data_IF_597972092760
#
_entry.id   IF_597972092760
#
_cell.length_a   1.000
_cell.length_b   1.000
_cell.length_c   1.000
_cell.angle_alpha   90.00
_cell.angle_beta   90.00
_cell.angle_gamma   90.00
#
_symmetry.space_group_name_H-M   'P 1'
#
loop_
_entity.id
_entity.type
_entity.pdbx_description
1 polymer ?
#
# COMPACT_ATOMS: atom_id res chain seq x y z
N UNK A 1 -100.40 30.73 38.46
CA UNK A 1 -99.67 29.98 38.80
C UNK A 1 -98.23 29.63 37.76
N UNK A 2 -97.00 30.27 37.97
CA UNK A 2 -95.76 29.78 37.42
C UNK A 2 -95.74 28.26 37.23
N UNK A 3 -95.92 27.59 35.87
CA UNK A 3 -95.99 26.25 36.19
C UNK A 3 -94.27 26.03 37.01
N UNK A 4 -94.30 25.45 37.46
CA UNK A 4 -92.91 24.59 38.16
C UNK A 4 -91.79 23.87 37.07
N UNK A 5 -91.00 24.42 36.69
CA UNK A 5 -89.68 23.91 35.58
C UNK A 5 -89.96 22.22 35.91
N UNK A 6 -90.03 21.76 34.57
CA UNK A 6 -90.24 20.11 34.69
C UNK A 6 -88.46 19.82 34.64
N UNK A 7 -88.01 19.29 35.96
CA UNK A 7 -86.56 19.07 36.16
C UNK A 7 -85.88 18.00 35.49
N UNK A 8 -86.93 16.69 35.07
CA UNK A 8 -87.14 15.21 35.04
C UNK A 8 -86.20 15.30 33.24
N UNK A 9 -86.86 16.26 32.34
CA UNK A 9 -86.47 16.63 31.21
C UNK A 9 -84.82 17.03 31.23
N UNK A 10 -84.81 18.03 32.20
CA UNK A 10 -83.38 18.43 32.20
C UNK A 10 -82.08 17.79 32.74
N UNK A 11 -82.71 16.60 33.94
CA UNK A 11 -81.74 15.53 33.96
C UNK A 11 -81.29 14.89 33.50
N UNK A 12 -82.63 14.23 32.14
CA UNK A 12 -82.34 13.27 31.27
C UNK A 12 -80.97 13.79 30.45
N UNK A 13 -81.45 14.91 29.69
CA UNK A 13 -80.52 15.65 28.91
C UNK A 13 -79.25 15.71 29.10
N UNK A 14 -78.62 15.75 30.85
CA UNK A 14 -77.79 15.90 30.97
C UNK A 14 -76.92 14.56 31.22
N UNK A 15 -77.75 13.24 31.92
CA UNK A 15 -77.73 11.84 31.99
C UNK A 15 -76.93 11.67 30.41
N UNK A 16 -77.80 11.68 29.70
CA UNK A 16 -77.41 11.57 28.55
C UNK A 16 -76.72 11.95 27.47
N UNK A 17 -76.22 13.43 27.84
CA UNK A 17 -74.73 13.92 27.65
C UNK A 17 -73.78 13.56 27.99
N UNK A 18 -74.07 13.01 29.60
CA UNK A 18 -72.75 12.39 30.02
C UNK A 18 -72.41 11.27 29.31
N UNK A 19 -73.15 10.32 29.10
CA UNK A 19 -73.14 8.94 28.88
C UNK A 19 -72.30 8.97 27.09
N UNK A 20 -72.97 9.99 26.44
CA UNK A 20 -72.96 10.22 25.10
C UNK A 20 -70.68 10.69 25.14
N UNK A 21 -70.97 11.61 26.22
CA UNK A 21 -69.35 11.84 26.33
C UNK A 21 -68.48 10.93 26.98
N UNK A 22 -68.72 10.07 28.01
CA UNK A 22 -67.98 8.88 28.69
C UNK A 22 -68.23 7.99 27.52
N UNK A 23 -68.88 8.16 26.30
CA UNK A 23 -68.71 7.13 25.27
C UNK A 23 -67.42 7.40 24.37
N UNK A 24 -67.66 8.75 23.67
CA UNK A 24 -66.69 9.33 23.16
C UNK A 24 -65.12 9.46 23.67
N UNK A 25 -65.10 9.43 25.34
CA UNK A 25 -63.72 8.92 25.93
C UNK A 25 -63.10 7.68 25.62
N UNK A 26 -64.03 6.74 25.91
CA UNK A 26 -63.66 5.59 25.82
C UNK A 26 -63.10 5.24 24.28
N UNK A 27 -63.65 5.57 23.10
CA UNK A 27 -63.25 5.91 22.11
C UNK A 27 -62.14 6.17 21.97
N UNK A 28 -61.73 7.61 22.61
CA UNK A 28 -60.80 8.34 21.98
C UNK A 28 -59.35 7.71 22.94
N UNK A 29 -59.66 7.18 24.04
CA UNK A 29 -58.70 6.20 24.81
C UNK A 29 -58.24 4.94 23.84
N UNK A 30 -59.09 4.05 23.68
CA UNK A 30 -58.98 2.74 22.25
C UNK A 30 -58.49 3.87 21.07
N UNK A 31 -58.55 4.90 20.58
CA UNK A 31 -57.22 5.20 19.04
C UNK A 31 -55.87 5.98 20.10
N UNK A 32 -55.85 6.79 21.38
CA UNK A 32 -54.90 6.65 21.44
C UNK A 32 -54.10 5.71 22.09
N UNK A 33 -54.33 4.48 22.70
CA UNK A 33 -53.68 3.16 22.48
C UNK A 33 -53.01 2.21 21.29
N UNK A 34 -54.23 2.40 20.32
CA UNK A 34 -53.70 1.99 19.56
C UNK A 34 -52.36 2.63 18.50
N UNK A 35 -52.80 4.23 18.61
CA UNK A 35 -51.76 4.72 17.82
C UNK A 35 -50.17 4.49 18.81
N UNK A 36 -50.21 4.44 20.01
CA UNK A 36 -49.13 4.42 20.73
C UNK A 36 -48.61 3.13 20.63
N UNK A 37 -49.57 2.03 20.28
CA UNK A 37 -49.19 0.77 19.79
C UNK A 37 -48.02 0.92 18.59
N UNK A 38 -48.74 1.33 17.64
CA UNK A 38 -48.35 1.72 16.11
C UNK A 38 -46.98 2.46 16.48
N UNK A 39 -46.78 3.49 17.00
CA UNK A 39 -45.07 4.54 17.24
C UNK A 39 -44.45 3.49 17.72
N UNK A 40 -44.86 2.58 19.24
CA UNK A 40 -44.11 1.67 19.61
C UNK A 40 -43.62 0.61 18.58
N UNK A 41 -44.32 -0.11 17.85
CA UNK A 41 -44.29 -0.68 16.80
C UNK A 41 -43.13 -0.03 15.12
N UNK A 42 -43.25 0.70 15.11
CA UNK A 42 -42.41 1.64 14.41
C UNK A 42 -41.12 2.28 14.67
N UNK A 43 -40.96 2.18 16.31
CA UNK A 43 -39.77 2.76 16.65
C UNK A 43 -38.87 1.51 16.52
N UNK A 44 -39.55 0.14 17.06
CA UNK A 44 -38.69 -0.92 17.28
C UNK A 44 -38.26 -1.31 15.88
N UNK A 45 -39.01 -1.34 14.82
CA UNK A 45 -38.71 -1.17 13.70
C UNK A 45 -37.69 -0.72 12.68
N UNK A 46 -37.54 0.74 13.41
CA UNK A 46 -36.22 1.98 13.12
C UNK A 46 -35.12 1.69 13.53
N UNK A 47 -35.29 0.93 14.55
CA UNK A 47 -33.96 0.79 15.69
C UNK A 47 -33.29 -0.77 15.31
N UNK A 48 -34.30 -1.63 14.58
CA UNK A 48 -33.52 -2.52 14.34
C UNK A 48 -33.20 -2.77 12.77
N UNK A 49 -33.44 -1.88 11.99
CA UNK A 49 -33.18 -1.41 10.78
C UNK A 49 -31.78 -0.35 10.79
N UNK A 50 -31.78 0.22 11.59
CA UNK A 50 -30.40 1.04 12.34
C UNK A 50 -29.41 -0.14 12.38
N UNK A 51 -29.76 -1.04 13.46
CA UNK A 51 -28.95 -2.03 13.56
C UNK A 51 -27.97 -3.04 12.61
N UNK A 52 -29.19 -3.32 11.61
CA UNK A 52 -28.76 -3.85 10.42
C UNK A 52 -28.09 -2.97 9.38
N UNK A 53 -28.25 -1.56 9.44
CA UNK A 53 -27.27 -0.91 8.93
C UNK A 53 -26.07 -1.00 9.47
N UNK A 54 -25.89 -0.69 10.97
CA UNK A 54 -24.73 -0.75 11.73
C UNK A 54 -23.92 -2.23 11.32
N UNK A 55 -24.49 -2.67 11.55
CA UNK A 55 -23.75 -4.29 10.86
C UNK A 55 -23.52 -4.31 9.63
N UNK A 56 -23.93 -3.63 8.75
CA UNK A 56 -23.60 -3.88 7.52
C UNK A 56 -22.36 -3.16 7.06
N UNK A 57 -22.56 -1.61 7.72
CA UNK A 57 -21.51 -1.03 7.91
C UNK A 57 -20.19 -1.38 8.26
N UNK A 58 -19.85 -2.09 9.76
CA UNK A 58 -18.81 -2.87 10.15
C UNK A 58 -18.21 -3.32 9.41
N UNK A 59 -19.17 -4.54 8.49
CA UNK A 59 -18.68 -5.92 7.75
C UNK A 59 -18.15 -4.71 6.60
N UNK A 60 -18.60 -4.15 6.09
CA UNK A 60 -17.66 -3.49 4.59
C UNK A 60 -16.38 -2.66 5.58
N UNK A 61 -16.74 -2.15 6.49
CA UNK A 61 -15.35 -1.78 6.71
C UNK A 61 -14.09 -2.66 7.65
N UNK A 62 -14.50 -3.68 7.89
CA UNK A 62 -13.85 -4.33 8.11
C UNK A 62 -12.93 -5.48 7.21
N UNK A 63 -14.26 -5.36 6.14
CA UNK A 63 -13.31 -6.15 4.73
C UNK A 63 -12.45 -4.76 3.63
N UNK A 64 -12.71 -3.17 3.76
CA UNK A 64 -12.15 -2.89 3.38
C UNK A 64 -10.26 -2.26 3.93
N UNK A 65 -10.90 -2.51 5.67
CA UNK A 65 -9.42 -2.85 5.89
C UNK A 65 -8.70 -3.74 6.36
N UNK A 66 -9.29 -4.77 5.82
CA UNK A 66 -8.58 -5.74 5.52
C UNK A 66 -7.55 -6.13 4.39
N UNK A 67 -8.67 -4.91 3.08
CA UNK A 67 -7.72 -5.59 1.88
C UNK A 67 -6.91 -4.62 1.51
N UNK A 68 -6.82 -3.04 2.57
CA UNK A 68 -6.24 -2.40 2.66
C UNK A 68 -4.67 -2.50 3.26
N UNK A 69 -4.73 -3.19 4.40
CA UNK A 69 -3.73 -4.56 5.04
C UNK A 69 -3.11 -5.14 4.26
N UNK A 70 -3.38 -6.31 3.42
CA UNK A 70 -2.66 -7.20 2.59
C UNK A 70 -2.44 -6.05 1.23
N UNK A 71 -2.91 -5.25 0.54
CA UNK A 71 -2.03 -3.91 -0.45
C UNK A 71 -0.91 -3.30 0.16
N UNK A 72 -0.89 -2.81 1.48
CA UNK A 72 0.01 -2.18 2.64
C UNK A 72 1.18 -3.08 2.82
N UNK A 73 0.63 -4.70 3.35
CA UNK A 73 1.62 -5.30 3.41
C UNK A 73 2.78 -5.58 2.09
N UNK A 74 1.58 -5.72 1.21
CA UNK A 74 2.95 -6.18 -0.47
C UNK A 74 4.08 -4.74 -0.15
N UNK A 75 3.18 -3.54 -0.45
CA UNK A 75 4.10 -2.42 -0.38
C UNK A 75 5.42 -2.64 0.77
N UNK A 76 5.16 -2.51 1.62
CA UNK A 76 6.16 -2.32 2.78
C UNK A 76 7.21 -3.51 2.35
N UNK A 77 7.25 -5.09 2.42
CA UNK A 77 7.68 -6.26 1.86
C UNK A 77 8.58 -5.69 0.71
N UNK A 78 7.89 -5.14 -0.63
CA UNK A 78 8.62 -4.82 -1.64
C UNK A 78 9.82 -3.66 -1.21
N UNK A 79 9.55 -2.81 -0.24
CA UNK A 79 10.12 -1.81 0.14
C UNK A 79 11.61 -2.10 1.02
N UNK A 80 10.86 -3.44 1.79
CA UNK A 80 12.23 -4.14 2.63
C UNK A 80 12.72 -5.10 1.88
N UNK A 81 12.23 -5.81 1.01
CA UNK A 81 13.13 -6.22 -0.03
C UNK A 81 14.01 -5.67 -0.63
N UNK A 82 13.75 -4.28 -1.39
CA UNK A 82 14.36 -3.49 -2.32
C UNK A 82 15.83 -2.77 -1.33
N UNK A 83 15.34 -2.39 -0.43
CA UNK A 83 16.29 -1.99 0.66
C UNK A 83 17.72 -2.92 1.15
N UNK A 84 16.80 -4.17 0.95
CA UNK A 84 18.07 -5.32 1.67
C UNK A 84 18.86 -5.80 0.31
N UNK A 85 17.98 -5.82 -0.92
CA UNK A 85 19.00 -6.35 -1.83
C UNK A 85 19.91 -5.16 -2.43
N UNK A 86 19.67 -4.00 -2.24
CA UNK A 86 20.40 -2.81 -2.34
C UNK A 86 21.48 -3.36 -1.84
N UNK A 87 21.65 -3.43 -0.22
CA UNK A 87 22.84 -3.54 0.58
C UNK A 87 23.41 -4.79 0.26
N UNK A 88 22.78 -5.44 -0.35
CA UNK A 88 23.26 -7.11 -0.39
C UNK A 88 24.09 -7.08 -1.75
N UNK A 89 23.54 -6.41 -2.94
CA UNK A 89 24.34 -5.95 -4.47
C UNK A 89 25.74 -5.38 -3.78
N UNK A 90 25.69 -4.01 -3.24
CA UNK A 90 26.88 -3.07 -2.63
C UNK A 90 27.79 -4.10 -1.67
N UNK A 91 27.30 -5.06 -1.19
CA UNK A 91 28.49 -5.79 -0.53
C UNK A 91 28.71 -7.16 -1.61
N UNK A 92 28.65 -6.78 -2.73
CA UNK A 92 28.83 -7.51 -3.91
C UNK A 92 28.22 -9.44 -3.94
N UNK A 93 27.14 -9.33 -3.34
CA UNK A 93 26.34 -10.44 -3.41
C UNK A 93 25.68 -10.63 -4.84
N UNK A 94 26.39 -12.00 -5.63
CA UNK A 94 25.58 -11.76 -6.77
C UNK A 94 23.90 -11.88 -7.12
N UNK A 95 23.61 -11.75 -7.64
CA UNK A 95 22.05 -11.20 -8.03
C UNK A 95 21.28 -12.39 -8.42
N UNK A 96 21.96 -13.64 -9.38
CA UNK A 96 21.59 -15.11 -9.22
C UNK A 96 21.38 -15.55 -7.64
N UNK A 97 22.61 -15.72 -6.96
CA UNK A 97 22.00 -16.22 -5.64
C UNK A 97 21.08 -15.05 -4.98
N UNK A 98 21.16 -14.13 -4.55
CA UNK A 98 19.79 -13.39 -4.43
C UNK A 98 18.42 -13.24 -4.97
N UNK A 99 18.26 -13.77 -5.96
CA UNK A 99 17.14 -14.70 -6.90
C UNK A 99 16.73 -15.75 -6.40
N UNK A 100 17.49 -16.64 -5.89
CA UNK A 100 17.72 -18.17 -5.32
C UNK A 100 17.22 -17.98 -3.94
N UNK A 101 17.52 -17.12 -3.47
CA UNK A 101 17.49 -17.25 -1.80
C UNK A 101 16.61 -16.73 -1.10
N UNK A 102 16.14 -15.65 -2.07
CA UNK A 102 15.06 -14.64 -1.42
C UNK A 102 13.47 -15.38 -1.85
N UNK A 103 13.76 -15.64 -3.57
CA UNK A 103 12.73 -16.20 -4.51
C UNK A 103 12.21 -14.31 -4.91
N UNK A 104 12.86 -13.40 -4.79
CA UNK A 104 12.62 -12.18 -5.15
C UNK A 104 11.86 -12.13 -6.73
N UNK A 105 10.54 -11.08 -6.67
CA UNK A 105 10.53 -10.93 -7.81
C UNK A 105 11.38 -10.27 -8.61
N UNK A 106 11.30 -10.48 -10.34
CA UNK A 106 12.10 -9.94 -11.13
C UNK A 106 12.46 -8.47 -11.20
N UNK A 107 11.00 -7.99 -11.28
CA UNK A 107 10.94 -6.27 -10.93
C UNK A 107 11.20 -5.92 -9.97
N UNK A 108 11.53 -6.12 -8.56
CA UNK A 108 11.83 -5.53 -7.70
C UNK A 108 13.11 -5.50 -7.59
N UNK A 109 13.89 -6.20 -8.69
CA UNK A 109 15.31 -6.35 -8.72
C UNK A 109 15.59 -5.33 -9.67
N UNK A 110 15.23 -5.80 -10.86
CA UNK A 110 15.32 -4.45 -11.79
C UNK A 110 15.33 -3.44 -11.48
N UNK A 111 14.22 -3.04 -10.10
CA UNK A 111 13.98 -1.66 -9.83
C UNK A 111 14.95 -0.83 -9.03
N UNK A 112 15.68 -2.41 -8.41
CA UNK A 112 17.05 -1.87 -7.59
C UNK A 112 17.87 -1.51 -8.24
N UNK A 113 18.32 -2.41 -9.39
CA UNK A 113 19.45 -2.36 -10.37
C UNK A 113 19.28 -0.64 -11.21
N UNK A 114 18.05 -0.13 -11.49
CA UNK A 114 17.64 1.04 -12.04
C UNK A 114 18.42 2.21 -10.64
N UNK A 115 17.70 2.10 -9.58
CA UNK A 115 18.05 2.97 -8.63
C UNK A 115 19.48 2.85 -8.23
N UNK A 116 20.31 2.19 -8.39
CA UNK A 116 21.22 2.03 -7.88
C UNK A 116 22.31 2.54 -9.07
N UNK A 117 21.76 3.20 -10.58
CA UNK A 117 21.74 3.59 -11.12
C UNK A 117 23.03 3.23 -11.95
N UNK A 118 22.92 1.52 -12.53
CA UNK A 118 22.93 0.63 -12.96
C UNK A 118 22.22 1.00 -14.65
N UNK A 119 23.55 1.56 -15.62
CA UNK A 119 22.98 1.44 -17.02
C UNK A 119 23.24 0.34 -17.65
N UNK A 120 21.72 -0.60 -18.44
CA UNK A 120 22.16 -1.35 -19.56
C UNK A 120 23.37 -1.39 -20.57
N UNK A 121 24.40 -1.71 -20.64
CA UNK A 121 25.88 -1.72 -21.32
C UNK A 121 24.97 -2.40 -22.73
N UNK A 122 24.62 -1.61 -23.49
CA UNK A 122 24.58 -1.83 -25.04
C UNK A 122 24.04 -3.11 -25.43
N UNK A 123 23.76 -3.31 -26.70
CA UNK A 123 22.53 -4.10 -27.21
C UNK A 123 23.19 -5.90 -27.11
N UNK A 124 24.38 -5.82 -26.51
CA UNK A 124 24.63 -7.19 -26.57
C UNK A 124 24.34 -7.50 -24.63
N UNK A 125 24.56 -6.20 -24.13
CA UNK A 125 24.26 -6.43 -22.45
C UNK A 125 25.51 -7.42 -21.93
N UNK A 126 26.56 -7.08 -22.28
CA UNK A 126 27.42 -7.69 -21.40
C UNK A 126 27.78 -7.73 -20.07
N UNK A 127 26.91 -6.36 -19.54
CA UNK A 127 26.74 -6.07 -18.02
C UNK A 127 26.18 -4.76 -17.97
N UNK A 128 26.08 -4.67 -16.28
CA UNK A 128 25.83 -3.29 -15.68
C UNK A 128 26.83 -3.01 -15.24
N UNK A 129 26.89 -1.55 -14.92
CA UNK A 129 27.90 -0.50 -14.31
C UNK A 129 27.50 0.59 -13.23
N UNK A 130 28.06 0.38 -12.02
CA UNK A 130 27.26 1.56 -11.44
C UNK A 130 28.49 2.05 -11.00
N UNK A 131 28.45 3.86 -9.80
CA UNK A 131 29.48 4.20 -9.64
C UNK A 131 29.11 4.12 -7.97
N UNK A 132 30.44 4.17 -7.51
CA UNK A 132 30.62 4.40 -5.48
C UNK A 132 31.27 5.35 -5.36
N UNK A 133 31.30 6.36 -5.17
CA UNK A 133 32.04 7.79 -4.97
C UNK A 133 31.92 8.29 -3.93
N UNK A 134 33.61 8.91 -3.32
CA UNK A 134 33.63 9.17 -1.95
C UNK A 134 34.07 10.60 -2.43
N UNK A 135 33.67 11.08 -3.25
CA UNK A 135 33.60 12.95 -3.74
C UNK A 135 35.10 12.83 -4.84
N UNK A 136 36.37 12.52 -4.62
CA UNK A 136 37.55 12.81 -5.62
C UNK A 136 37.95 11.64 -6.43
N UNK A 137 37.21 10.41 -5.17
CA UNK A 137 37.81 8.75 -6.01
C UNK A 137 36.74 7.66 -5.49
N UNK A 138 36.74 6.76 -5.89
CA UNK A 138 35.94 5.65 -5.74
C UNK A 138 35.98 4.45 -6.16
N UNK A 139 34.67 3.72 -6.76
CA UNK A 139 35.08 2.47 -7.36
C UNK A 139 34.04 2.67 -8.51
N UNK A 140 34.15 2.30 -9.67
CA UNK A 140 33.15 1.48 -10.39
C UNK A 140 33.45 -0.07 -10.18
N UNK A 141 32.13 -0.33 -10.22
CA UNK A 141 31.11 -1.44 -9.69
C UNK A 141 30.94 -2.10 -11.05
N UNK A 142 31.34 -3.03 -11.46
CA UNK A 142 30.84 -3.85 -12.97
C UNK A 142 29.99 -5.12 -12.10
N UNK A 143 29.01 -5.75 -13.00
CA UNK A 143 28.33 -6.76 -12.61
C UNK A 143 27.61 -7.46 -13.65
N UNK A 144 27.52 -8.66 -13.84
CA UNK A 144 26.96 -9.58 -14.79
C UNK A 144 26.56 -10.97 -14.45
N UNK A 145 25.68 -11.36 -13.88
CA UNK A 145 24.65 -12.32 -13.60
C UNK A 145 25.39 -12.99 -12.13
N UNK A 146 26.21 -13.93 -12.21
CA UNK A 146 26.84 -14.04 -10.86
C UNK A 146 28.07 -13.49 -10.75
N UNK A 147 28.53 -12.49 -11.28
CA UNK A 147 29.72 -11.56 -10.99
C UNK A 147 29.94 -10.39 -10.81
N UNK A 148 30.33 -10.08 -10.10
CA UNK A 148 30.88 -8.37 -9.45
C UNK A 148 32.16 -8.24 -9.53
N UNK A 149 32.31 -7.39 -10.07
CA UNK A 149 33.99 -7.32 -9.85
C UNK A 149 33.67 -4.98 -9.60
N UNK A 150 35.27 -4.71 -8.87
CA UNK A 150 35.28 -3.38 -8.49
C UNK A 150 36.64 -3.13 -8.89
N UNK A 151 36.75 -1.83 -9.88
CA UNK A 151 37.82 -1.08 -10.12
C UNK A 151 37.83 0.04 -9.49
N UNK A 152 39.06 0.22 -8.57
CA UNK A 152 39.04 2.08 -7.87
C UNK A 152 39.48 3.12 -9.41
N UNK A 153 38.50 4.02 -8.71
CA UNK A 153 39.39 5.35 -9.78
C UNK A 153 39.77 6.73 -9.03
N UNK A 154 39.82 6.84 -9.33
CA UNK A 154 40.23 8.49 -8.96
C UNK A 154 40.26 9.71 -9.94
N UNK A 155 39.67 11.11 -9.25
CA UNK A 155 39.67 11.88 -10.83
C UNK A 155 41.06 12.33 -10.77
N UNK A 156 41.59 12.55 -12.00
CA UNK A 156 43.02 13.06 -12.44
C UNK A 156 43.00 14.91 -12.50
N UNK A 157 43.90 15.39 -12.78
CA UNK A 157 44.04 16.28 -12.75
C UNK A 157 44.80 16.98 -14.73
N UNK A 158 44.52 17.67 -15.03
CA UNK A 158 44.65 18.50 -15.86
C UNK A 158 43.53 18.17 -16.44
N UNK A 159 44.14 17.31 -18.19
CA UNK A 159 43.38 16.97 -19.16
C UNK A 159 43.03 15.56 -18.96
N UNK A 160 42.54 14.93 -17.74
CA UNK A 160 42.29 12.98 -17.41
C UNK A 160 41.27 13.95 -16.39
N UNK A 161 39.70 13.51 -16.92
CA UNK A 161 38.85 13.26 -15.98
C UNK A 161 39.15 12.22 -15.23
N UNK A 162 39.15 10.60 -15.45
CA UNK A 162 39.32 9.88 -14.46
C UNK A 162 40.65 8.50 -14.85
N UNK A 163 41.09 8.31 -13.94
CA UNK A 163 41.97 6.99 -13.90
C UNK A 163 41.16 6.17 -13.12
N UNK A 164 41.20 4.95 -13.42
CA UNK A 164 40.81 3.63 -13.04
C UNK A 164 41.96 2.75 -13.07
N UNK A 165 42.02 2.03 -11.83
CA UNK A 165 43.38 0.77 -11.64
C UNK A 165 42.48 -0.48 -12.38
N UNK A 166 43.04 -0.48 -13.07
CA UNK A 166 42.92 -2.04 -14.23
C UNK A 166 43.97 -2.91 -13.51
N UNK A 167 43.32 -4.48 -13.23
CA UNK A 167 44.16 -5.56 -12.78
C UNK A 167 45.02 -6.32 -14.07
N UNK A 168 45.96 -6.80 -13.85
CA UNK A 168 46.98 -6.77 -14.98
C UNK A 168 46.32 -8.50 -15.06
N UNK A 169 46.51 -8.68 -16.48
CA UNK A 169 45.96 -10.38 -16.76
C UNK A 169 46.63 -11.33 -15.80
N UNK A 170 47.66 -11.37 -15.62
CA UNK A 170 48.25 -12.48 -15.00
C UNK A 170 47.34 -12.23 -12.94
N UNK A 171 46.52 -11.47 -12.52
CA UNK A 171 46.09 -10.55 -11.65
C UNK A 171 44.78 -10.82 -11.66
N UNK A 172 43.75 -10.55 -12.70
CA UNK A 172 42.64 -10.52 -13.06
C UNK A 172 41.80 -11.44 -12.80
N UNK A 173 41.86 -12.87 -12.78
CA UNK A 173 40.78 -14.13 -12.46
C UNK A 173 41.00 -14.00 -10.70
N UNK A 174 42.37 -13.52 -10.07
CA UNK A 174 42.22 -13.37 -8.40
C UNK A 174 41.56 -12.34 -8.33
N UNK A 175 41.70 -11.35 -8.69
CA UNK A 175 41.00 -10.01 -8.39
C UNK A 175 39.43 -9.96 -8.36
N UNK A 176 39.24 -10.35 -9.89
CA UNK A 176 37.45 -9.80 -10.40
C UNK A 176 36.54 -11.08 -10.39
N UNK A 177 37.48 -12.47 -10.21
CA UNK A 177 36.76 -13.50 -10.22
C UNK A 177 36.28 -14.33 -11.64
N UNK A 178 36.61 -13.43 -13.04
CA UNK A 178 36.34 -13.55 -14.06
C UNK A 178 37.68 -13.68 -14.91
N UNK A 179 37.61 -15.12 -16.05
CA UNK A 179 38.08 -15.66 -16.76
C UNK A 179 39.05 -14.41 -17.71
N UNK A 180 40.35 -14.55 -17.88
CA UNK A 180 41.12 -13.53 -18.26
C UNK A 180 40.83 -13.23 -19.40
N UNK A 181 39.77 -14.08 -20.73
CA UNK A 181 39.86 -14.08 -21.92
C UNK A 181 38.72 -12.84 -21.89
N UNK A 182 37.83 -13.00 -20.73
CA UNK A 182 36.61 -11.89 -20.61
C UNK A 182 37.51 -10.59 -20.55
N UNK A 183 38.18 -10.30 -19.80
CA UNK A 183 39.22 -9.11 -19.58
C UNK A 183 38.45 -7.82 -20.92
N UNK A 184 39.14 -8.53 -22.17
CA UNK A 184 39.04 -7.09 -23.01
C UNK A 184 37.42 -6.95 -23.57
N UNK A 185 36.43 -7.74 -23.42
CA UNK A 185 35.25 -7.11 -23.76
C UNK A 185 35.02 -6.41 -22.17
N UNK A 186 35.29 -7.00 -20.93
CA UNK A 186 34.65 -5.75 -20.15
C UNK A 186 35.32 -4.87 -19.94
N UNK A 187 36.39 -4.47 -20.57
CA UNK A 187 37.41 -3.22 -20.92
C UNK A 187 36.77 -2.66 -21.64
N UNK A 188 36.43 -3.15 -22.78
CA UNK A 188 36.15 -2.30 -24.39
C UNK A 188 34.75 -1.28 -24.37
N UNK A 189 34.48 -1.85 -22.67
CA UNK A 189 32.98 -0.92 -22.61
C UNK A 189 33.50 0.30 -21.72
N UNK A 190 34.76 0.91 -20.92
CA UNK A 190 35.05 1.59 -20.38
C UNK A 190 36.20 2.64 -21.63
N UNK A 191 36.36 1.80 -22.60
CA UNK A 191 36.87 2.89 -23.62
C UNK A 191 35.74 3.39 -24.56
N UNK A 192 35.01 3.52 -24.56
CA UNK A 192 33.69 4.31 -25.59
C UNK A 192 33.12 5.57 -24.74
N UNK A 193 32.95 5.85 -23.73
CA UNK A 193 32.45 6.12 -23.37
C UNK A 193 33.22 7.67 -23.13
N UNK A 194 34.14 8.31 -23.44
CA UNK A 194 34.55 9.21 -23.28
C UNK A 194 34.74 10.12 -25.14
N UNK A 195 34.24 9.48 -26.31
CA UNK A 195 34.18 10.30 -27.27
C UNK A 195 32.58 10.59 -27.51
N UNK A 196 31.52 11.45 -26.45
CA UNK A 196 30.15 11.67 -26.36
C UNK A 196 30.07 12.70 -25.86
#
# INVERSE_FOLDING_TARGET
MAESPDYNQAAEVFRKTMEDALANIDVVNANLKLEQEKAIDLQIAAKDEYNRILNEADKISETRIEENRKANLVIVRNEVWAETIEKLIVNEIPSDMLKRILEIPAQILADVWFKLGFEKMDEQHIGNVAYEGEGRSGYVIFYRNDLTARFYYEFGGGDTVAIITIPTPERWEAETKMPVSERIPVLGVYSQKSDS
#
